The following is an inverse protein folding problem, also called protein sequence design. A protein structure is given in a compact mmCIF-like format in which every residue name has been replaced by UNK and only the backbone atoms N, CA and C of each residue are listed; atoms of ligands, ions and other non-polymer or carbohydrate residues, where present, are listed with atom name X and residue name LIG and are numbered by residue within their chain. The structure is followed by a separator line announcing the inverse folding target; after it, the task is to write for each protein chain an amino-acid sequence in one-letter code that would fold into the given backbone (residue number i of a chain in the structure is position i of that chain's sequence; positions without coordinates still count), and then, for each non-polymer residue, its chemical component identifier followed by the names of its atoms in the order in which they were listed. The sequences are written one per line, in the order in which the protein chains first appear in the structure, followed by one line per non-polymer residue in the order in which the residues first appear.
data_IF_327741596268
#
_entry.id   IF_327741596268
#
_cell.length_a   1.000
_cell.length_b   1.000
_cell.length_c   1.000
_cell.angle_alpha   90.00
_cell.angle_beta   90.00
_cell.angle_gamma   90.00
#
_symmetry.space_group_name_H-M   'P 1'
#
loop_
_entity.id
_entity.type
_entity.pdbx_description
1 polymer ?
#
# COMPACT_ATOMS: atom_id res chain seq x y z
N UNK A 1 -52.04 13.24 21.72
CA UNK A 1 -51.31 13.78 20.56
C UNK A 1 -50.03 13.87 20.28
N UNK A 2 -49.34 13.96 22.05
CA UNK A 2 -47.64 13.89 22.25
C UNK A 2 -46.80 12.28 21.92
N UNK A 3 -47.58 11.23 22.60
CA UNK A 3 -47.41 10.07 21.76
C UNK A 3 -47.26 9.82 20.12
N UNK A 4 -48.09 9.73 19.45
CA UNK A 4 -48.26 10.14 18.19
C UNK A 4 -47.31 10.98 17.36
N UNK A 5 -46.52 11.75 17.39
CA UNK A 5 -45.49 12.72 17.28
C UNK A 5 -44.67 11.85 17.87
N UNK A 6 -44.26 11.63 18.93
CA UNK A 6 -43.07 11.09 19.33
C UNK A 6 -43.02 9.60 18.21
N UNK A 7 -43.59 9.15 17.79
CA UNK A 7 -43.35 7.62 17.25
C UNK A 7 -43.10 8.53 15.53
N UNK A 8 -43.63 9.12 15.44
CA UNK A 8 -43.99 9.58 13.96
C UNK A 8 -41.95 10.40 13.96
N UNK A 9 -41.55 11.05 15.07
CA UNK A 9 -39.75 11.53 15.27
C UNK A 9 -39.23 10.58 15.26
N UNK A 10 -39.30 9.43 16.47
CA UNK A 10 -38.43 8.38 15.85
C UNK A 10 -38.43 7.45 14.85
N UNK A 11 -39.73 7.11 14.19
CA UNK A 11 -39.51 6.92 12.54
C UNK A 11 -39.23 7.60 11.56
N UNK A 12 -39.09 9.05 11.37
CA UNK A 12 -38.55 9.68 10.85
C UNK A 12 -36.78 9.30 10.88
N UNK A 13 -36.33 9.70 12.06
CA UNK A 13 -35.11 9.66 12.59
C UNK A 13 -34.51 8.51 12.33
N UNK A 14 -35.33 7.08 12.52
CA UNK A 14 -34.69 5.73 11.82
C UNK A 14 -34.50 5.90 10.36
N UNK A 15 -35.49 6.44 9.94
CA UNK A 15 -35.23 6.44 7.71
C UNK A 15 -34.15 7.23 7.43
N UNK A 16 -34.27 8.16 8.30
CA UNK A 16 -32.54 9.51 7.73
C UNK A 16 -31.41 8.71 8.30
N UNK A 17 -31.56 7.38 9.68
CA UNK A 17 -30.01 7.12 9.99
C UNK A 17 -30.46 5.97 8.97
N UNK A 18 -30.75 5.32 8.54
CA UNK A 18 -30.58 3.77 7.24
C UNK A 18 -30.40 4.74 5.58
N UNK A 19 -30.69 5.99 5.48
CA UNK A 19 -30.09 6.76 4.70
C UNK A 19 -28.84 7.20 4.23
N UNK A 20 -28.09 7.05 5.51
CA UNK A 20 -26.52 7.57 5.99
C UNK A 20 -25.90 6.35 6.08
N UNK A 21 -26.83 5.23 5.49
CA UNK A 21 -25.69 4.27 4.81
C UNK A 21 -24.15 4.74 4.18
N UNK A 22 -23.65 4.74 4.84
CA UNK A 22 -22.15 5.25 3.47
C UNK A 22 -21.94 3.91 3.22
N UNK A 23 -21.87 4.34 1.53
CA UNK A 23 -21.16 2.92 0.53
C UNK A 23 -19.98 2.47 1.43
N UNK A 24 -20.13 1.00 1.64
CA UNK A 24 -19.31 0.52 1.88
C UNK A 24 -18.02 0.69 0.61
N UNK A 25 -17.04 1.54 0.84
CA UNK A 25 -15.74 1.94 -0.48
C UNK A 25 -15.46 0.57 -1.14
N UNK A 26 -15.73 -0.02 -2.30
CA UNK A 26 -15.53 -1.12 -2.93
C UNK A 26 -14.78 -1.13 -3.54
N UNK A 27 -13.68 0.45 -3.98
CA UNK A 27 -13.40 0.90 -4.81
C UNK A 27 -12.01 0.18 -5.04
N UNK A 28 -11.35 -0.21 -6.86
CA UNK A 28 -9.85 -0.14 -6.57
C UNK A 28 -9.16 0.37 -5.81
N UNK A 29 -8.07 -0.16 -4.95
CA UNK A 29 -7.07 0.76 -4.63
C UNK A 29 -6.02 0.93 -4.52
N UNK A 30 -5.00 1.58 -4.55
CA UNK A 30 -3.44 1.20 -4.99
C UNK A 30 -2.46 1.80 -3.17
N UNK A 31 -1.85 1.00 -2.91
CA UNK A 31 -0.69 1.60 -1.87
C UNK A 31 0.49 0.93 -1.76
N UNK A 32 1.47 1.65 -1.06
CA UNK A 32 3.16 1.31 -0.88
C UNK A 32 3.23 1.37 0.17
N UNK A 33 4.46 1.18 0.83
CA UNK A 33 5.13 1.02 2.01
C UNK A 33 6.18 1.74 2.10
N UNK A 34 6.95 1.59 0.55
CA UNK A 34 8.47 1.62 0.16
C UNK A 34 8.52 2.52 -1.12
N UNK A 35 7.39 3.19 -1.94
CA UNK A 35 7.33 3.85 -2.87
C UNK A 35 7.74 5.38 -2.41
N UNK A 36 9.20 5.75 -2.87
CA UNK A 36 10.01 7.15 -2.57
C UNK A 36 9.55 8.15 -3.76
N UNK A 37 9.98 9.12 -4.46
CA UNK A 37 10.32 9.87 -5.82
C UNK A 37 11.92 9.44 -5.76
N UNK A 38 12.12 9.22 -7.01
CA UNK A 38 13.32 8.86 -7.49
C UNK A 38 14.14 7.40 -6.98
N UNK A 39 13.11 6.50 -6.08
CA UNK A 39 13.72 5.32 -5.52
C UNK A 39 12.81 4.45 -6.50
N UNK A 40 12.81 3.22 -6.02
CA UNK A 40 11.49 1.57 -6.60
C UNK A 40 10.86 1.91 -5.29
N UNK A 41 10.11 0.79 -5.83
CA UNK A 41 9.17 0.08 -4.39
C UNK A 41 8.07 -0.84 -5.23
N UNK A 42 7.51 -1.09 -4.33
CA UNK A 42 6.20 -2.42 -4.16
C UNK A 42 5.01 -1.76 -4.44
N UNK A 43 4.10 -1.52 -5.41
CA UNK A 43 2.47 -1.37 -5.80
C UNK A 43 1.63 -2.56 -4.97
N UNK A 44 0.69 -2.11 -4.83
CA UNK A 44 -0.15 -2.86 -4.14
C UNK A 44 -1.22 -2.90 -4.88
N UNK A 45 -2.39 -3.05 -5.71
CA UNK A 45 -3.44 -2.81 -5.91
C UNK A 45 -4.84 -3.93 -5.29
N UNK A 46 -5.67 -3.36 -4.93
CA UNK A 46 -6.76 -3.97 -3.60
C UNK A 46 -7.52 -3.68 -4.75
N UNK A 47 -8.35 -5.03 -5.05
CA UNK A 47 -9.43 -4.76 -5.95
C UNK A 47 -10.69 -6.01 -5.25
N UNK A 48 -11.77 -5.30 -4.55
CA UNK A 48 -12.82 -5.88 -3.75
C UNK A 48 -13.80 -6.52 -5.15
N UNK A 49 -14.85 -7.26 -4.84
CA UNK A 49 -15.29 -7.72 -6.08
C UNK A 49 -16.82 -6.98 -5.64
N UNK A 50 -17.62 -5.48 -6.45
CA UNK A 50 -18.72 -4.89 -6.09
C UNK A 50 -19.69 -6.03 -6.19
N UNK A 51 -19.80 -6.77 -7.65
CA UNK A 51 -21.55 -7.57 -8.10
C UNK A 51 -21.56 -8.75 -6.56
N UNK A 52 -22.74 -8.35 -6.50
CA UNK A 52 -23.21 -9.79 -5.55
C UNK A 52 -23.52 -10.68 -5.92
N UNK A 53 -23.52 -11.13 -7.12
CA UNK A 53 -23.53 -12.50 -7.63
C UNK A 53 -22.62 -12.79 -8.48
N UNK A 54 -21.39 -12.02 -9.41
CA UNK A 54 -20.72 -12.39 -10.51
C UNK A 54 -19.12 -12.07 -9.81
N UNK A 55 -18.26 -13.36 -9.85
CA UNK A 55 -17.06 -13.15 -9.70
C UNK A 55 -15.97 -11.88 -10.85
N UNK A 56 -15.06 -11.40 -10.11
CA UNK A 56 -14.04 -10.84 -10.81
C UNK A 56 -12.80 -11.86 -11.39
N UNK A 57 -12.82 -12.08 -12.77
CA UNK A 57 -11.59 -12.89 -13.05
C UNK A 57 -10.60 -12.57 -14.41
N UNK A 58 -10.82 -11.08 -14.22
CA UNK A 58 -9.84 -10.64 -14.94
C UNK A 58 -9.12 -9.06 -14.76
N UNK A 59 -8.20 -8.76 -14.26
CA UNK A 59 -7.88 -7.35 -13.38
C UNK A 59 -6.40 -6.84 -14.61
N UNK A 60 -6.83 -5.79 -15.02
CA UNK A 60 -6.03 -4.92 -16.07
C UNK A 60 -5.38 -4.00 -15.17
N UNK A 61 -4.27 -3.52 -15.10
CA UNK A 61 -3.13 -2.50 -15.04
C UNK A 61 -2.88 -1.89 -15.71
N UNK A 62 -3.65 -0.17 -15.98
CA UNK A 62 -2.62 0.62 -16.90
C UNK A 62 -1.62 1.29 -16.35
N UNK A 63 -0.21 1.73 -16.59
CA UNK A 63 0.43 2.19 -15.98
C UNK A 63 0.44 3.45 -16.52
N UNK A 64 0.76 4.72 -16.18
CA UNK A 64 1.08 5.95 -16.59
C UNK A 64 2.07 5.98 -17.36
N UNK A 65 1.47 6.89 -18.30
CA UNK A 65 1.84 7.04 -19.70
C UNK A 65 3.22 7.71 -20.05
N UNK A 66 2.57 9.18 -19.20
CA UNK A 66 3.52 10.32 -18.99
C UNK A 66 4.49 10.40 -18.09
N UNK A 67 4.41 9.47 -17.44
CA UNK A 67 5.58 8.80 -16.36
C UNK A 67 5.89 7.86 -16.32
N UNK A 68 6.43 6.72 -17.51
CA UNK A 68 6.61 5.58 -17.15
C UNK A 68 7.48 5.11 -16.14
N UNK A 69 7.59 4.06 -15.89
CA UNK A 69 8.58 3.32 -15.35
C UNK A 69 9.62 2.84 -16.21
N UNK A 70 11.27 3.08 -15.89
CA UNK A 70 12.16 2.32 -16.58
C UNK A 70 12.12 0.53 -15.74
N UNK A 71 11.57 0.50 -15.12
CA UNK A 71 11.48 -0.94 -14.35
C UNK A 71 9.95 -1.24 -13.76
N UNK A 72 9.45 -2.62 -14.31
CA UNK A 72 8.42 -2.79 -13.54
C UNK A 72 8.18 -4.41 -13.60
N UNK A 73 8.04 -5.34 -12.48
CA UNK A 73 8.16 -6.41 -12.64
C UNK A 73 6.60 -6.94 -11.46
N UNK A 74 6.10 -7.76 -12.24
CA UNK A 74 4.86 -8.46 -11.61
C UNK A 74 4.91 -9.47 -10.45
N UNK A 75 3.88 -9.44 -9.97
CA UNK A 75 4.48 -10.45 -8.57
C UNK A 75 3.50 -11.93 -9.52
N UNK A 76 3.64 -12.61 -9.55
CA UNK A 76 3.18 -14.10 -9.80
C UNK A 76 1.65 -14.55 -8.98
N UNK A 77 0.81 -15.04 -9.45
CA UNK A 77 0.04 -14.73 -8.47
C UNK A 77 -0.70 -16.52 -8.38
N UNK A 78 -0.69 -17.27 -7.17
CA UNK A 78 -1.36 -18.55 -7.48
C UNK A 78 -3.39 -18.46 -7.91
N UNK A 79 -3.16 -19.54 -8.90
CA UNK A 79 -4.62 -19.68 -9.20
C UNK A 79 -4.84 -18.23 -10.36
N UNK A 80 -3.98 -17.72 -10.92
CA UNK A 80 -4.11 -16.42 -11.74
C UNK A 80 -2.75 -16.72 -13.15
N UNK A 81 -3.54 -16.20 -14.48
CA UNK A 81 -2.71 -16.18 -15.55
C UNK A 81 -1.93 -15.03 -15.21
N UNK A 82 -0.70 -14.43 -15.34
CA UNK A 82 0.29 -13.53 -15.62
C UNK A 82 0.08 -12.69 -17.28
N UNK A 83 -0.20 -12.00 -17.75
CA UNK A 83 0.10 -10.95 -19.07
C UNK A 83 0.70 -9.72 -18.67
N UNK A 84 1.64 -9.26 -19.43
CA UNK A 84 2.72 -8.19 -19.83
C UNK A 84 2.72 -8.00 -20.59
N UNK A 85 2.48 -6.54 -21.00
CA UNK A 85 2.57 -6.16 -22.11
C UNK A 85 3.42 -4.75 -22.18
N UNK A 86 4.56 -4.42 -22.83
CA UNK A 86 5.06 -3.31 -23.47
C UNK A 86 4.56 -2.35 -24.46
N UNK A 87 4.34 -1.16 -24.59
CA UNK A 87 3.86 -0.23 -25.38
C UNK A 87 5.55 1.27 -26.18
N UNK A 88 5.83 1.16 -27.22
CA UNK A 88 6.54 2.63 -27.05
C UNK A 88 6.02 3.93 -26.60
N UNK A 89 6.78 4.27 -26.18
CA UNK A 89 7.44 5.39 -25.41
C UNK A 89 7.48 6.31 -26.58
N UNK A 90 6.46 7.41 -26.41
CA UNK A 90 6.64 8.63 -27.39
C UNK A 90 7.62 9.66 -27.09
N UNK A 91 8.51 9.35 -26.12
CA UNK A 91 9.82 9.98 -26.02
C UNK A 91 10.53 9.10 -25.12
N UNK A 92 11.92 8.83 -25.80
CA UNK A 92 12.72 7.80 -25.01
C UNK A 92 13.64 8.22 -23.69
N UNK A 93 12.97 7.75 -22.81
CA UNK A 93 13.53 7.70 -21.49
C UNK A 93 15.02 7.18 -21.13
N UNK A 94 15.75 7.64 -20.25
CA UNK A 94 16.80 7.51 -19.95
C UNK A 94 17.28 7.12 -18.63
N UNK A 95 17.52 5.92 -18.10
CA UNK A 95 17.31 5.50 -16.88
C UNK A 95 18.74 4.68 -16.43
N UNK A 96 19.92 4.89 -15.52
CA UNK A 96 20.86 4.18 -15.31
C UNK A 96 22.02 4.43 -16.35
N UNK A 97 21.78 5.53 -17.20
CA UNK A 97 22.72 4.97 -18.65
C UNK A 97 22.08 4.40 -20.01
N UNK A 98 21.25 3.59 -19.44
CA UNK A 98 20.41 3.13 -20.92
C UNK A 98 19.60 3.71 -21.23
N UNK A 99 19.09 4.06 -22.70
CA UNK A 99 18.23 4.53 -23.17
C UNK A 99 17.21 3.21 -23.56
N UNK A 100 15.86 3.98 -23.07
CA UNK A 100 14.61 2.77 -23.63
C UNK A 100 13.49 3.55 -24.53
N UNK A 101 13.13 2.56 -25.44
CA UNK A 101 12.38 3.44 -26.25
C UNK A 101 11.26 2.45 -26.12
N UNK A 102 10.93 1.34 -25.11
CA UNK A 102 9.48 1.05 -24.90
C UNK A 102 9.66 1.00 -23.50
N UNK A 103 8.53 0.31 -22.91
CA UNK A 103 8.05 0.00 -21.26
C UNK A 103 7.03 -0.04 -20.82
N UNK A 104 6.53 -1.07 -19.97
CA UNK A 104 5.62 -1.78 -19.99
C UNK A 104 4.37 -1.29 -19.57
N UNK A 105 3.53 -1.29 -20.38
CA UNK A 105 2.23 -0.44 -19.96
C UNK A 105 1.09 -0.90 -19.19
N UNK A 106 0.49 -1.88 -19.48
CA UNK A 106 -0.27 -3.17 -18.61
C UNK A 106 0.08 -4.07 -18.53
N UNK A 107 -0.60 -4.88 -17.34
CA UNK A 107 0.27 -5.46 -16.20
C UNK A 107 -1.80 -6.49 -16.19
N UNK A 108 -2.25 -7.27 -16.37
CA UNK A 108 -3.17 -8.48 -16.46
C UNK A 108 -2.95 -9.52 -16.12
N UNK A 109 -3.98 -9.88 -14.81
CA UNK A 109 -4.04 -10.84 -14.54
C UNK A 109 -5.23 -11.52 -14.89
N UNK A 110 -5.33 -12.87 -14.80
CA UNK A 110 -6.89 -13.99 -15.27
C UNK A 110 -6.46 -15.03 -15.08
N UNK A 111 -7.92 -15.36 -13.95
CA UNK A 111 -8.64 -16.45 -13.76
C UNK A 111 -9.48 -17.16 -14.16
N UNK A 112 -9.76 -18.64 -13.96
CA UNK A 112 -10.91 -18.78 -14.27
C UNK A 112 -12.07 -18.94 -12.56
N UNK A 113 -11.44 -18.73 -11.64
CA UNK A 113 -12.35 -19.10 -10.16
C UNK A 113 -12.68 -17.37 -9.98
N UNK A 114 -11.47 -16.76 -9.84
CA UNK A 114 -11.22 -15.40 -9.70
C UNK A 114 -11.50 -14.82 -8.35
N UNK A 115 -11.99 -13.80 -8.05
CA UNK A 115 -12.38 -13.04 -6.47
C UNK A 115 -13.74 -12.80 -6.90
N UNK A 116 -14.72 -14.05 -5.13
CA UNK A 116 -15.99 -14.38 -5.04
C UNK A 116 -16.97 -12.79 -5.02
N UNK A 117 -17.78 -12.92 -4.66
CA UNK A 117 -18.40 -12.05 -4.45
C UNK A 117 -18.72 -11.79 -2.62
N UNK A 118 -18.12 -10.57 -2.30
CA UNK A 118 -18.10 -10.15 -0.91
C UNK A 118 -16.66 -10.31 -0.49
N UNK A 119 -15.79 -10.72 -1.92
CA UNK A 119 -14.10 -10.62 -1.24
C UNK A 119 -13.54 -9.88 -1.45
N UNK A 120 -12.02 -9.59 -1.69
CA UNK A 120 -11.28 -8.89 -2.34
C UNK A 120 -9.56 -9.51 -2.53
N UNK A 121 -9.26 -9.14 -3.17
CA UNK A 121 -7.73 -9.80 -3.47
C UNK A 121 -6.85 -8.52 -3.85
N UNK A 122 -5.36 -8.69 -3.84
CA UNK A 122 -4.56 -8.27 -3.97
C UNK A 122 -3.10 -8.54 -5.07
N UNK A 123 -2.99 -7.31 -5.93
CA UNK A 123 -2.07 -7.61 -7.14
C UNK A 123 -0.87 -6.54 -6.98
N UNK A 124 0.09 -7.14 -6.99
CA UNK A 124 1.35 -6.42 -6.75
C UNK A 124 2.25 -6.48 -8.05
N UNK A 125 3.03 -5.29 -8.08
CA UNK A 125 3.73 -4.49 -8.70
C UNK A 125 5.07 -4.41 -8.37
N UNK A 126 6.39 -4.27 -8.36
CA UNK A 126 7.84 -3.73 -7.91
C UNK A 126 7.75 -2.78 -9.46
N UNK A 127 8.26 -1.76 -9.16
CA UNK A 127 8.32 -0.63 -10.26
C UNK A 127 9.09 0.00 -9.74
N UNK A 128 10.04 0.88 -10.93
CA UNK A 128 10.86 2.30 -10.99
C UNK A 128 11.61 2.58 -11.84
N UNK A 129 12.66 3.84 -11.97
CA UNK A 129 11.97 4.79 -10.54
C UNK A 129 10.96 5.90 -10.75
N UNK A 130 10.22 6.00 -9.25
CA UNK A 130 9.58 6.56 -9.38
C UNK A 130 9.26 8.25 -9.39
N UNK A 131 8.80 8.74 -10.62
CA UNK A 131 8.96 10.24 -10.83
C UNK A 131 8.75 11.21 -9.39
N UNK A 132 9.50 12.53 -9.75
CA UNK A 132 9.51 13.33 -8.63
C UNK A 132 7.63 14.07 -8.29
N UNK A 133 6.96 13.65 -8.26
CA UNK A 133 5.46 14.19 -8.23
C UNK A 133 4.96 13.86 -6.67
N UNK A 134 3.91 14.10 -6.60
CA UNK A 134 3.24 13.89 -4.85
C UNK A 134 2.24 12.80 -5.46
N UNK A 135 1.90 12.55 -6.19
CA UNK A 135 0.59 11.64 -6.47
C UNK A 135 0.87 11.21 -8.02
N UNK A 136 0.63 9.26 -8.05
CA UNK A 136 0.23 9.40 -9.24
C UNK A 136 -0.89 8.17 -8.90
N UNK A 137 -1.37 8.62 -10.62
CA UNK A 137 -3.18 7.98 -10.67
C UNK A 137 -2.65 6.88 -11.80
N UNK A 138 -3.52 5.87 -11.73
CA UNK A 138 -3.07 4.74 -12.74
C UNK A 138 -5.12 4.14 -13.18
N UNK A 139 -5.14 3.39 -14.02
CA UNK A 139 -6.34 3.11 -14.37
C UNK A 139 -6.15 1.55 -14.09
N UNK A 140 -7.31 0.83 -13.84
CA UNK A 140 -7.56 -0.33 -13.92
C UNK A 140 -8.78 -0.84 -14.67
N UNK A 141 -8.95 -1.81 -15.34
CA UNK A 141 -10.50 -2.35 -15.64
C UNK A 141 -10.62 -4.09 -14.89
N UNK A 142 -11.59 -4.12 -14.41
CA UNK A 142 -12.37 -4.72 -13.71
C UNK A 142 -13.19 -5.87 -14.40
N UNK A 143 -12.76 -7.08 -14.79
CA UNK A 143 -13.93 -8.21 -15.48
C UNK A 143 -14.45 -9.43 -15.06
N UNK A 144 -15.81 -9.21 -15.22
CA UNK A 144 -16.31 -10.14 -14.09
C UNK A 144 -16.84 -11.29 -14.92
N UNK A 145 -17.55 -12.75 -14.53
CA UNK A 145 -17.37 -13.80 -14.89
C UNK A 145 -18.94 -13.96 -16.50
N UNK A 146 -19.78 -12.77 -15.59
CA UNK A 146 -20.69 -12.43 -16.78
C UNK A 146 -20.90 -11.46 -17.93
N UNK A 147 -19.24 -11.37 -18.15
CA UNK A 147 -18.85 -10.36 -19.16
C UNK A 147 -18.90 -8.88 -18.87
N UNK A 148 -19.05 -8.24 -17.78
CA UNK A 148 -19.38 -7.26 -17.53
C UNK A 148 -17.54 -6.57 -17.08
N UNK A 149 -17.93 -5.52 -17.80
CA UNK A 149 -16.35 -4.99 -17.28
C UNK A 149 -16.20 -3.42 -16.71
N UNK A 150 -15.82 -2.95 -15.62
CA UNK A 150 -15.93 -1.88 -14.77
C UNK A 150 -14.52 -1.00 -15.33
N UNK A 151 -14.38 0.34 -15.50
CA UNK A 151 -12.93 1.17 -15.74
C UNK A 151 -13.21 1.89 -14.83
N UNK A 152 -12.07 1.74 -13.77
CA UNK A 152 -11.89 2.77 -12.63
C UNK A 152 -10.35 3.85 -13.31
N UNK A 153 -11.17 4.44 -13.40
CA UNK A 153 -10.24 5.69 -14.46
C UNK A 153 -10.53 7.20 -14.24
N UNK A 154 -11.67 7.17 -13.38
CA UNK A 154 -11.87 8.27 -13.52
C UNK A 154 -11.36 9.32 -11.98
N UNK A 155 -11.21 10.86 -12.82
CA UNK A 155 -10.48 11.64 -11.96
C UNK A 155 -10.97 11.91 -10.97
N UNK A 156 -10.28 11.54 -9.63
CA UNK A 156 -11.27 12.53 -8.25
C UNK A 156 -11.00 14.40 -8.25
N UNK A 157 -11.63 14.89 -8.04
CA UNK A 157 -11.55 16.68 -7.80
C UNK A 157 -11.42 16.66 -6.73
N UNK A 158 -10.62 17.78 -5.88
CA UNK A 158 -10.78 18.08 -4.96
C UNK A 158 -12.08 19.02 -4.80
N UNK A 159 -12.55 18.87 -3.72
CA UNK A 159 -13.90 19.59 -3.06
C UNK A 159 -15.26 18.83 -4.08
N UNK A 160 -15.19 18.39 -5.48
CA UNK A 160 -15.96 17.66 -5.62
C UNK A 160 -16.82 16.29 -5.04
N UNK A 161 -17.62 15.38 -5.51
CA UNK A 161 -18.84 14.58 -5.33
C UNK A 161 -17.41 13.50 -6.01
N UNK A 162 -16.96 11.97 -4.90
CA UNK A 162 -16.44 11.03 -5.92
C UNK A 162 -17.10 10.56 -6.54
N UNK A 163 -16.43 10.17 -7.47
CA UNK A 163 -16.96 9.74 -9.00
C UNK A 163 -17.49 8.11 -8.89
N UNK A 164 -17.97 7.48 -9.08
CA UNK A 164 -18.80 6.29 -9.08
C UNK A 164 -17.73 5.06 -9.49
N UNK A 165 -16.44 5.41 -10.07
CA UNK A 165 -15.62 4.52 -10.95
C UNK A 165 -14.13 5.31 -10.27
N UNK A 166 -13.51 5.70 -9.51
CA UNK A 166 -12.80 6.63 -9.22
C UNK A 166 -10.98 5.91 -9.29
N UNK A 167 -10.49 6.52 -10.59
CA UNK A 167 -8.99 5.78 -10.50
C UNK A 167 -8.09 5.95 -9.94
N UNK A 168 -7.51 4.89 -9.16
CA UNK A 168 -6.64 4.68 -8.19
C UNK A 168 -5.59 5.29 -7.85
N UNK A 169 -5.31 5.97 -7.14
CA UNK A 169 -4.19 7.15 -6.96
C UNK A 169 -2.82 6.90 -5.53
N UNK A 170 -1.55 6.78 -5.62
CA UNK A 170 -1.06 6.45 -5.07
C UNK A 170 -0.54 7.76 -4.90
N UNK A 171 -0.21 8.26 -3.31
CA UNK A 171 0.92 9.21 -2.59
C UNK A 171 2.28 9.12 -2.43
N UNK A 172 2.93 9.61 -3.04
CA UNK A 172 4.35 9.25 -3.20
C UNK A 172 4.79 9.79 -1.89
N UNK A 173 5.68 9.43 -1.10
CA UNK A 173 6.72 9.92 -0.07
C UNK A 173 7.54 10.59 -0.32
N UNK A 174 7.65 11.97 -0.02
CA UNK A 174 8.81 12.89 -0.31
C UNK A 174 10.32 12.13 -0.05
N UNK A 175 11.28 11.89 -1.23
CA UNK A 175 12.50 11.95 -0.95
C UNK A 175 13.78 12.44 0.40
N UNK A 176 13.30 13.60 0.82
CA UNK A 176 13.21 13.70 2.14
C UNK A 176 13.47 13.91 3.30
N UNK A 177 12.00 12.94 3.76
CA UNK A 177 11.92 11.73 4.98
C UNK A 177 13.18 11.09 5.20
N UNK A 178 14.51 11.52 5.42
CA UNK A 178 15.20 10.55 6.10
C UNK A 178 14.34 9.91 7.17
N UNK A 179 14.19 8.69 7.20
CA UNK A 179 13.72 7.62 7.96
C UNK A 179 15.16 7.81 9.68
N UNK A 180 14.96 9.42 10.22
CA UNK A 180 15.50 9.33 11.45
C UNK A 180 15.10 8.18 12.44
N UNK A 181 16.00 7.11 11.88
CA UNK A 181 16.00 5.79 12.70
C UNK A 181 15.89 6.07 14.23
N UNK A 182 14.90 6.14 15.19
CA UNK A 182 14.85 6.69 16.18
C UNK A 182 16.23 6.17 17.35
N UNK A 183 17.00 7.47 17.45
CA UNK A 183 18.02 7.51 17.84
C UNK A 183 18.60 6.70 19.08
N UNK A 184 19.11 5.58 18.87
CA UNK A 184 19.38 4.51 19.76
C UNK A 184 19.47 5.04 21.18
N UNK A 185 19.09 4.89 22.34
CA UNK A 185 18.83 5.23 23.07
C UNK A 185 20.09 5.48 23.91
N UNK A 186 21.43 6.92 24.33
CA UNK A 186 22.10 6.94 24.54
C UNK A 186 22.76 5.80 25.86
N UNK A 187 23.34 4.63 25.12
CA UNK A 187 23.86 3.74 26.03
C UNK A 187 25.01 4.31 27.13
N UNK A 188 25.21 5.54 27.55
CA UNK A 188 26.03 5.88 28.31
C UNK A 188 26.03 5.72 29.35
N UNK A 189 24.32 5.76 30.42
CA UNK A 189 24.47 5.03 31.06
C UNK A 189 24.17 4.08 31.37
N UNK A 190 24.10 2.77 30.59
CA UNK A 190 24.50 1.64 30.75
C UNK A 190 25.63 0.91 30.52
N UNK A 191 26.27 2.06 30.04
CA UNK A 191 27.92 1.93 29.73
C UNK A 191 28.57 2.21 31.24
N UNK A 192 27.82 3.15 31.90
CA UNK A 192 28.56 3.59 33.31
C UNK A 192 28.21 2.82 34.02
N UNK A 193 27.12 2.07 34.17
CA UNK A 193 26.58 0.63 35.40
C UNK A 193 27.27 -0.52 35.17
N UNK A 194 27.50 -0.70 33.81
CA UNK A 194 28.35 -2.25 33.40
C UNK A 194 29.89 -1.88 33.97
N UNK A 195 30.48 -0.49 33.67
CA UNK A 195 31.87 -0.84 34.51
C UNK A 195 31.96 -0.90 35.69
N UNK A 196 31.14 0.15 36.59
CA UNK A 196 30.99 0.18 37.76
C UNK A 196 30.58 -1.28 38.47
N UNK A 197 29.50 -2.17 37.96
CA UNK A 197 29.64 -3.20 38.82
C UNK A 197 31.05 -4.49 38.29
N UNK A 198 31.71 -4.52 37.36
CA UNK A 198 33.09 -4.63 37.09
C UNK A 198 33.94 -4.67 38.05
N UNK A 199 33.95 -2.95 38.59
CA UNK A 199 34.81 -2.63 39.75
C UNK A 199 34.55 -3.24 40.97
N UNK A 200 33.00 -3.42 41.61
CA UNK A 200 32.72 -3.83 42.71
C UNK A 200 33.48 -5.21 42.90
N UNK A 201 32.92 -6.19 42.05
CA UNK A 201 33.38 -7.66 41.70
C UNK A 201 35.12 -7.71 42.24
N UNK A 202 35.85 -6.88 40.91
CA UNK A 202 37.13 -7.39 41.17
C UNK A 202 37.51 -6.94 43.08
N UNK A 203 37.10 -6.00 43.39
CA UNK A 203 37.26 -5.61 44.95
C UNK A 203 37.04 -6.70 45.73
N UNK A 204 35.72 -7.14 45.72
CA UNK A 204 35.28 -7.91 46.51
C UNK A 204 35.67 -9.72 46.27
N UNK A 205 36.46 -9.94 44.87
CA UNK A 205 37.14 -11.22 45.01
C UNK A 205 39.09 -10.84 45.42
N UNK A 206 39.54 -9.92 45.33
CA UNK A 206 40.72 -9.38 46.19
C UNK A 206 40.27 -9.51 47.47
N UNK A 207 39.54 -9.19 48.29
CA UNK A 207 39.27 -9.41 49.71
C UNK A 207 39.09 -10.52 50.11
N UNK A 208 38.53 -11.25 49.41
CA UNK A 208 37.83 -12.48 49.67
C UNK A 208 39.01 -13.39 49.77
N UNK A 209 40.00 -13.71 48.31
CA UNK A 209 41.57 -13.93 48.49
C UNK A 209 42.19 -13.22 49.81
N UNK A 210 42.10 -12.13 50.03
CA UNK A 210 42.78 -11.76 51.11
C UNK A 210 42.58 -12.11 52.66
N UNK A 211 41.03 -12.64 52.87
CA UNK A 211 40.65 -13.06 54.15
C UNK A 211 41.53 -14.85 54.46
N UNK A 212 40.93 -15.37 53.22
CA UNK A 212 41.71 -16.47 53.24
C UNK A 212 43.00 -17.01 53.12
N UNK A 213 43.72 -15.74 53.13
CA UNK A 213 45.43 -15.99 53.19
C UNK A 213 45.79 -15.94 54.68
N UNK A 214 44.69 -15.23 55.21
CA UNK A 214 44.67 -14.90 56.84
C UNK A 214 44.26 -16.26 57.91
N UNK A 215 43.61 -16.84 56.92
CA UNK A 215 43.10 -18.08 57.60
C UNK A 215 43.82 -19.28 57.65
N UNK A 216 44.97 -19.23 56.44
CA UNK A 216 45.86 -20.26 56.26
C UNK A 216 47.38 -19.84 57.08
#
# INVERSE_FOLDING_TARGET
MSRLLARLSAALLTIVLVLAATAATAHVSVSSTDATAGGFGKLVFRVPTESETASTTKIRITLPEKTPFAFVSAQPKPGWTLDVQEAKLDEPITSHGTTLTEAVSTVTWMSKEGIAPGEFDEFAVSAGPFPEVRTMSFSAEQTYDDGEVVSWDEPTKKGAEEPEHPAPVLELVAADVEKTAPAAPDDGLARAISGSALAVAVVAVFLALRQNRRRA
#
